data_IF_585423187784
#
_entry.id   IF_585423187784
#
_cell.length_a   1.000
_cell.length_b   1.000
_cell.length_c   1.000
_cell.angle_alpha   90.00
_cell.angle_beta   90.00
_cell.angle_gamma   90.00
#
_symmetry.space_group_name_H-M   'P 1'
#
loop_
_entity.id
_entity.type
_entity.pdbx_description
1 polymer ?
#
# COMPACT_ATOMS: atom_id res chain seq x y z
N UNK A 1 -17.78 3.39 6.96
CA UNK A 1 -16.09 2.96 7.12
C UNK A 1 -15.48 3.78 6.27
N UNK A 2 -14.19 4.03 6.27
CA UNK A 2 -13.56 4.91 5.77
C UNK A 2 -12.71 4.13 4.13
N UNK A 3 -13.33 4.05 2.90
CA UNK A 3 -12.81 3.74 2.00
C UNK A 3 -11.39 4.22 1.68
N UNK A 4 -10.08 3.31 1.51
CA UNK A 4 -8.64 4.00 1.78
C UNK A 4 -8.59 2.68 0.16
N UNK A 5 -8.22 3.69 -0.61
CA UNK A 5 -7.34 3.25 -1.34
C UNK A 5 -5.83 3.22 -1.99
N UNK A 6 -4.63 3.02 -1.85
CA UNK A 6 -3.18 2.75 -2.24
C UNK A 6 -2.07 2.31 -3.32
N UNK A 7 -1.45 2.18 -3.48
CA UNK A 7 -0.33 1.40 -4.39
C UNK A 7 0.61 1.32 -3.75
N UNK A 8 1.02 -0.30 -3.70
CA UNK A 8 2.11 -0.55 -3.47
C UNK A 8 3.35 -0.85 -4.31
N UNK A 9 4.73 -0.95 -3.76
CA UNK A 9 5.41 -0.95 -5.03
C UNK A 9 5.43 -2.49 -5.19
N UNK A 10 5.56 -3.30 -4.56
CA UNK A 10 6.16 -4.66 -5.00
C UNK A 10 5.52 -5.89 -3.76
N UNK A 11 5.35 -7.09 -4.48
CA UNK A 11 5.19 -8.05 -3.28
C UNK A 11 6.14 -9.07 -3.78
N UNK A 12 6.83 -9.47 -3.29
CA UNK A 12 8.14 -10.72 -3.10
C UNK A 12 7.74 -11.91 -1.95
N UNK A 13 8.46 -12.80 -2.72
CA UNK A 13 8.54 -13.95 -2.06
C UNK A 13 10.47 -13.96 -1.72
N UNK A 14 10.43 -14.45 -0.54
CA UNK A 14 11.87 -14.70 0.05
C UNK A 14 12.09 -16.05 0.37
N UNK A 15 13.71 -16.59 1.15
CA UNK A 15 12.94 -18.03 1.47
C UNK A 15 14.32 -16.84 3.08
N UNK A 16 13.53 -16.86 4.03
CA UNK A 16 14.06 -16.76 5.74
C UNK A 16 15.67 -17.35 6.20
N UNK A 17 16.67 -16.74 5.84
CA UNK A 17 18.06 -17.34 5.72
C UNK A 17 18.03 -18.37 7.27
N UNK A 18 17.02 -17.79 8.48
CA UNK A 18 17.10 -18.27 9.73
C UNK A 18 16.25 -19.59 10.12
N UNK A 19 15.17 -19.31 9.31
CA UNK A 19 14.52 -20.42 9.26
C UNK A 19 13.93 -21.32 8.47
N UNK A 20 14.80 -21.00 6.93
CA UNK A 20 14.47 -22.01 5.70
C UNK A 20 13.25 -21.76 5.71
N UNK A 21 12.39 -20.85 5.68
CA UNK A 21 11.08 -20.86 5.27
C UNK A 21 10.46 -19.56 4.61
N UNK A 22 9.65 -20.01 3.51
CA UNK A 22 9.37 -19.06 2.65
C UNK A 22 8.16 -18.21 2.80
N UNK A 23 8.69 -16.92 2.74
CA UNK A 23 8.00 -16.09 3.56
C UNK A 23 7.28 -14.86 2.04
N UNK A 24 6.68 -13.93 2.10
CA UNK A 24 5.58 -13.41 1.12
C UNK A 24 5.92 -11.81 2.37
N UNK A 25 6.07 -10.84 1.16
CA UNK A 25 6.60 -9.27 1.94
C UNK A 25 6.10 -8.83 1.13
N UNK A 26 5.67 -7.32 1.69
CA UNK A 26 5.03 -6.55 1.10
C UNK A 26 5.98 -5.39 1.14
N UNK A 27 6.35 -4.91 -0.03
CA UNK A 27 7.74 -3.81 -0.16
C UNK A 27 7.20 -2.35 -0.38
N UNK A 28 8.17 -1.94 -0.12
CA UNK A 28 7.89 -0.60 -0.16
C UNK A 28 9.12 0.50 -0.55
N UNK A 29 9.25 0.85 -1.81
CA UNK A 29 10.66 1.31 -2.48
C UNK A 29 10.67 2.77 -1.88
N UNK A 30 11.95 3.35 -1.60
CA UNK A 30 12.06 4.68 -1.50
C UNK A 30 13.52 5.20 -1.20
N UNK A 31 13.34 6.70 -1.70
CA UNK A 31 14.62 7.15 -2.11
C UNK A 31 15.14 8.34 -1.68
N UNK A 32 14.30 8.70 -0.58
CA UNK A 32 14.19 10.05 0.62
C UNK A 32 15.36 9.83 1.14
N UNK A 33 16.29 11.26 1.43
CA UNK A 33 17.27 11.11 2.59
C UNK A 33 16.52 10.09 3.90
N UNK A 34 15.66 10.07 4.25
CA UNK A 34 15.04 9.65 5.30
C UNK A 34 14.31 9.13 5.64
N UNK A 35 14.06 7.74 6.36
CA UNK A 35 12.63 7.46 6.53
C UNK A 35 11.79 7.51 7.76
N UNK A 36 10.11 8.23 6.96
CA UNK A 36 9.54 8.65 8.05
C UNK A 36 8.52 7.73 8.43
N UNK A 37 7.72 7.90 9.60
CA UNK A 37 6.86 6.98 10.01
C UNK A 37 5.60 6.88 9.39
N UNK A 38 5.35 7.89 8.66
CA UNK A 38 4.01 8.10 7.37
C UNK A 38 4.68 6.62 6.87
N UNK A 39 5.94 6.46 6.30
CA UNK A 39 5.58 5.65 5.09
C UNK A 39 5.86 4.16 5.55
N UNK A 40 5.98 4.23 6.38
CA UNK A 40 5.42 2.73 7.72
C UNK A 40 4.12 2.68 7.86
N UNK A 41 3.02 3.28 8.15
CA UNK A 41 1.99 4.00 8.18
C UNK A 41 1.33 3.41 7.00
N UNK A 42 1.54 3.77 5.77
CA UNK A 42 1.14 3.93 4.45
C UNK A 42 1.08 1.95 4.09
N UNK A 43 2.45 1.73 4.57
CA UNK A 43 2.70 -0.18 4.15
C UNK A 43 2.00 -0.77 5.33
N UNK A 44 1.65 -0.29 6.51
CA UNK A 44 0.65 -1.02 7.12
C UNK A 44 -0.92 -1.09 6.90
N UNK A 45 -1.33 0.38 6.58
CA UNK A 45 -2.65 0.25 5.37
C UNK A 45 -2.65 -0.45 4.34
N UNK A 46 -1.95 -0.69 3.85
CA UNK A 46 -1.81 -1.70 2.16
C UNK A 46 -1.80 -2.70 2.73
N UNK A 47 -1.12 -3.57 3.56
CA UNK A 47 -1.03 -4.55 4.17
C UNK A 47 -2.98 -4.98 4.84
N UNK A 48 -3.44 -3.93 5.17
CA UNK A 48 -4.31 -4.43 5.72
C UNK A 48 -6.03 -4.07 4.69
N UNK A 49 -5.61 -4.72 3.23
CA UNK A 49 -6.72 -3.98 2.51
C UNK A 49 -7.27 -5.06 2.27
N UNK A 50 -8.40 -5.38 2.22
CA UNK A 50 -9.37 -6.47 1.81
C UNK A 50 -9.44 -6.88 0.00
N UNK A 51 -8.65 -6.01 -0.21
CA UNK A 51 -9.11 -6.94 -1.94
C UNK A 51 -7.30 -5.72 -2.64
N UNK A 52 -7.28 -6.54 -3.47
CA UNK A 52 -6.06 -6.24 -4.57
C UNK A 52 -6.85 -5.73 -5.91
N UNK A 53 -6.01 -4.83 -6.60
CA UNK A 53 -6.81 -4.64 -7.86
C UNK A 53 -5.00 -4.91 -8.57
N UNK A 54 -5.14 -6.03 -9.98
CA UNK A 54 -4.01 -5.84 -10.85
C UNK A 54 -4.42 -5.14 -12.24
N UNK A 55 -3.40 -4.24 -12.61
CA UNK A 55 -3.95 -4.31 -14.18
C UNK A 55 -3.87 -4.97 -15.12
N UNK A 56 -4.35 -5.48 -15.90
CA UNK A 56 -4.50 -6.46 -16.68
C UNK A 56 -4.99 -6.31 -18.68
N UNK A 57 -4.52 -6.67 -19.40
CA UNK A 57 -5.26 -6.18 -20.66
C UNK A 57 -6.69 -6.15 -20.87
N UNK A 58 -7.63 -5.45 -21.94
CA UNK A 58 -8.80 -5.66 -22.38
C UNK A 58 -9.17 -7.79 -22.84
N UNK A 59 -10.00 -8.23 -22.09
CA UNK A 59 -10.65 -9.13 -22.46
C UNK A 59 -9.95 -10.67 -21.39
N UNK A 60 -8.76 -10.15 -20.45
CA UNK A 60 -8.78 -10.96 -19.27
C UNK A 60 -9.85 -11.67 -18.48
N UNK A 61 -9.75 -12.49 -18.06
CA UNK A 61 -11.36 -13.43 -17.73
C UNK A 61 -11.22 -12.99 -16.24
N UNK A 62 -12.39 -12.30 -15.83
CA UNK A 62 -12.80 -11.65 -14.52
C UNK A 62 -12.32 -10.39 -14.52
N UNK A 63 -11.76 -9.73 -15.39
CA UNK A 63 -11.91 -8.56 -15.59
C UNK A 63 -12.80 -7.37 -15.36
N UNK A 64 -13.31 -6.80 -14.21
CA UNK A 64 -15.03 -5.95 -14.73
C UNK A 64 -14.38 -4.64 -14.70
N UNK A 65 -13.68 -3.92 -14.30
CA UNK A 65 -13.32 -2.17 -13.93
C UNK A 65 -12.66 -1.39 -14.91
N UNK A 66 -12.92 -1.18 -16.23
CA UNK A 66 -11.91 -0.21 -16.94
C UNK A 66 -11.45 0.80 -16.38
N UNK A 67 -9.89 0.35 -16.37
CA UNK A 67 -8.66 1.78 -15.68
C UNK A 67 -8.79 3.07 -16.41
N UNK A 68 -8.77 2.65 -17.49
CA UNK A 68 -8.19 3.89 -18.30
C UNK A 68 -9.95 4.95 -18.71
N UNK A 69 -9.84 6.28 -18.96
CA UNK A 69 -10.84 6.98 -19.75
C UNK A 69 -11.13 7.05 -21.38
N UNK A 70 -10.22 6.95 -22.11
CA UNK A 70 -9.65 6.90 -23.07
C UNK A 70 -9.63 5.75 -24.30
N UNK A 71 -9.75 5.81 -25.62
CA UNK A 71 -9.57 4.87 -25.93
C UNK A 71 -8.68 3.91 -26.45
N UNK A 72 -7.34 4.64 -26.13
CA UNK A 72 -6.38 4.05 -26.61
C UNK A 72 -5.54 3.28 -25.13
N UNK A 73 -6.38 3.61 -24.14
CA UNK A 73 -5.95 3.05 -22.56
C UNK A 73 -6.79 1.89 -22.46
N UNK A 74 -6.64 0.82 -22.99
CA UNK A 74 -7.40 -0.46 -22.58
C UNK A 74 -6.99 -1.48 -21.55
N UNK A 75 -6.53 -1.04 -20.31
CA UNK A 75 -6.10 -1.47 -18.99
C UNK A 75 -7.31 -1.90 -18.57
N UNK A 76 -7.26 -2.89 -17.61
CA UNK A 76 -8.45 -2.84 -16.94
C UNK A 76 -8.08 -3.56 -15.84
N UNK A 77 -9.31 -3.60 -14.14
CA UNK A 77 -9.14 -3.73 -13.17
C UNK A 77 -9.28 -5.43 -13.61
N UNK A 78 -8.76 -6.32 -12.53
CA UNK A 78 -8.60 -7.51 -12.26
C UNK A 78 -8.59 -7.35 -10.29
N UNK A 79 -9.49 -7.68 -9.92
CA UNK A 79 -10.26 -7.84 -8.21
C UNK A 79 -9.61 -8.90 -7.95
N UNK A 80 -8.54 -9.27 -7.17
CA UNK A 80 -8.11 -10.05 -6.07
C UNK A 80 -8.26 -10.33 -5.05
N UNK A 81 -8.57 -11.16 -3.88
CA UNK A 81 -8.15 -11.53 -2.44
C UNK A 81 -7.22 -10.80 -1.76
N UNK A 82 -7.63 -10.15 -0.92
CA UNK A 82 -5.88 -9.57 -0.27
C UNK A 82 -5.16 -10.75 0.24
N UNK A 83 -3.78 -10.34 -0.65
CA UNK A 83 -2.44 -11.49 -0.05
C UNK A 83 -2.24 -11.56 1.56
N UNK A 84 -2.20 -12.22 1.87
CA UNK A 84 -1.72 -12.11 3.38
C UNK A 84 0.27 -12.27 3.43
N UNK A 85 0.60 -11.14 4.41
CA UNK A 85 2.14 -10.84 4.53
C UNK A 85 2.73 -11.32 5.50
N UNK A 86 3.57 -11.97 5.48
CA UNK A 86 4.71 -12.02 6.44
C UNK A 86 5.40 -11.32 7.27
N UNK A 87 5.75 -10.36 5.98
CA UNK A 87 6.56 -9.31 6.20
C UNK A 87 6.33 -7.99 5.31
N UNK A 88 6.59 -7.06 6.00
CA UNK A 88 6.43 -5.07 6.22
C UNK A 88 7.44 -5.21 5.76
N UNK A 89 8.26 -4.57 4.52
CA UNK A 89 9.41 -3.96 4.32
C UNK A 89 9.86 -2.75 3.37
N UNK A 90 10.57 -1.70 4.18
CA UNK A 90 10.68 -0.61 3.14
C UNK A 90 12.36 -0.57 3.27
N UNK A 91 12.34 -0.65 1.26
CA UNK A 91 13.89 -1.16 0.65
C UNK A 91 14.27 0.58 0.69
N UNK A 92 15.21 1.38 1.37
CA UNK A 92 15.98 2.39 1.32
C UNK A 92 16.67 1.95 0.75
N UNK A 93 16.72 2.72 -0.45
CA UNK A 93 17.76 3.38 -1.37
C UNK A 93 18.76 4.44 -1.12
N UNK A 94 20.22 3.97 -1.16
CA UNK A 94 21.11 4.70 -1.26
C UNK A 94 21.96 4.88 -2.46
N UNK A 95 22.92 5.49 -2.64
CA UNK A 95 23.71 6.24 -3.87
C UNK A 95 24.75 4.95 -3.91
N UNK A 96 24.92 4.33 -3.22
CA UNK A 96 25.95 2.97 -3.40
C UNK A 96 25.32 1.64 -2.77
N UNK A 97 24.31 1.64 -1.96
CA UNK A 97 24.06 0.64 -1.02
C UNK A 97 22.51 1.01 -0.91
N UNK A 98 21.64 -0.16 -0.35
CA UNK A 98 20.22 0.04 0.05
C UNK A 98 20.31 -0.37 1.43
N UNK A 99 19.39 -0.13 2.45
CA UNK A 99 18.58 -0.71 3.67
C UNK A 99 17.44 -1.64 3.31
N UNK A 100 17.08 -2.56 4.03
CA UNK A 100 16.61 -3.52 4.28
C UNK A 100 16.10 -3.13 5.60
N UNK A 101 14.72 -2.44 5.51
CA UNK A 101 13.99 -2.41 6.80
C UNK A 101 12.87 -3.01 7.15
N UNK A 102 12.46 -4.29 8.08
CA UNK A 102 11.81 -4.48 8.44
C UNK A 102 11.12 -4.11 9.33
N UNK A 103 9.36 -3.64 9.09
CA UNK A 103 8.78 -3.61 10.15
C UNK A 103 8.18 -4.53 10.68
N UNK A 104 8.76 -4.26 12.54
CA UNK A 104 8.32 -5.13 13.44
C UNK A 104 6.93 -5.94 13.87
N UNK A 105 6.80 -7.12 13.51
CA UNK A 105 5.09 -7.21 13.81
C UNK A 105 4.40 -7.21 14.95
N UNK A 106 5.19 -6.45 16.04
CA UNK A 106 4.27 -5.97 17.00
C UNK A 106 3.93 -4.51 16.83
N UNK A 107 4.73 -3.91 15.81
CA UNK A 107 4.77 -2.18 15.73
C UNK A 107 3.52 -1.84 14.41
N UNK A 108 2.76 -3.45 13.85
CA UNK A 108 1.98 -2.72 12.40
C UNK A 108 0.75 -2.30 12.93
N UNK A 109 0.03 -2.92 13.73
CA UNK A 109 -1.18 -2.39 14.24
C UNK A 109 -1.10 -0.59 14.90
N UNK A 110 0.15 -0.25 15.66
CA UNK A 110 0.50 1.06 16.04
C UNK A 110 0.30 2.32 14.52
N UNK A 111 1.01 1.39 13.50
CA UNK A 111 1.43 2.12 12.32
C UNK A 111 0.35 1.95 11.75
N UNK A 112 -0.81 0.99 11.64
CA UNK A 112 -2.25 1.22 10.96
C UNK A 112 -3.10 2.21 12.00
N UNK A 113 -2.84 2.61 13.34
CA UNK A 113 -3.75 3.17 13.77
C UNK A 113 -3.50 4.80 13.45
N UNK A 114 -2.19 4.89 13.20
CA UNK A 114 -1.30 6.36 13.16
C UNK A 114 -2.12 6.75 11.50
N UNK A 115 -2.17 5.69 10.75
CA UNK A 115 -2.41 5.87 9.20
C UNK A 115 -4.24 6.59 9.71
N UNK A 116 -4.79 5.25 10.21
CA UNK A 116 -6.06 6.16 10.09
C UNK A 116 -6.27 7.24 10.75
N UNK A 117 -5.50 7.73 11.70
CA UNK A 117 -5.52 9.00 12.40
C UNK A 117 -5.15 9.90 11.52
N UNK A 118 -4.84 9.50 10.67
CA UNK A 118 -4.54 10.76 9.66
C UNK A 118 -5.62 10.84 8.76
N UNK A 119 -5.89 9.33 8.28
CA UNK A 119 -6.91 9.49 7.38
C UNK A 119 -8.35 10.69 8.31
N UNK A 120 -8.53 10.21 9.49
CA UNK A 120 -9.44 10.65 10.12
C UNK A 120 -9.66 11.96 9.96
N UNK A 121 -8.50 12.81 10.14
CA UNK A 121 -8.26 14.28 10.46
C UNK A 121 -8.12 14.85 9.03
N UNK A 122 -7.43 14.08 7.55
CA UNK A 122 -8.02 14.98 6.97
C UNK A 122 -9.44 15.25 6.18
N UNK A 123 -10.28 13.72 6.69
CA UNK A 123 -11.81 14.08 6.64
C UNK A 123 -12.32 14.93 7.33
N UNK A 124 -12.09 15.42 8.61
CA UNK A 124 -12.56 16.38 9.24
C UNK A 124 -12.03 17.72 8.84
N UNK A 125 -11.08 17.89 8.04
CA UNK A 125 -10.40 19.08 7.38
C UNK A 125 -11.21 19.28 6.25
N UNK A 126 -11.27 18.67 5.44
CA UNK A 126 -12.37 18.37 4.43
C UNK A 126 -13.87 18.86 4.31
N UNK A 127 -14.49 18.23 5.80
CA UNK A 127 -15.91 18.59 6.02
C UNK A 127 -15.60 20.46 6.77
N UNK A 128 -14.70 20.67 7.42
CA UNK A 128 -14.10 21.70 7.96
C UNK A 128 -14.32 22.97 6.79
N UNK A 129 -13.49 22.66 5.99
CA UNK A 129 -13.77 23.65 4.54
C UNK A 129 -14.85 23.33 4.04
N UNK A 130 -15.81 22.54 3.42
CA UNK A 130 -17.13 22.28 3.10
C UNK A 130 -17.76 23.55 3.86
N UNK A 131 -17.68 23.60 5.28
CA UNK A 131 -18.46 24.20 6.60
C UNK A 131 -18.71 25.66 5.83
N UNK A 132 -16.62 26.16 5.74
CA UNK A 132 -16.71 27.26 5.88
C UNK A 132 -16.99 28.36 3.89
N UNK A 133 -17.04 27.22 3.40
CA UNK A 133 -17.34 27.42 1.84
C UNK A 133 -18.72 27.92 1.96
N UNK A 134 -19.19 27.75 2.74
CA UNK A 134 -20.48 27.96 3.29
C UNK A 134 -22.26 27.92 2.41
N UNK A 135 -22.15 27.01 2.26
CA UNK A 135 -23.23 26.87 1.29
C UNK A 135 -23.95 25.48 1.57
#
# INVERSE_FOLDING_TARGET
PNVCMGTGDFIFEFTDPLTGEVKVALGDLKTSKSIWDEHYAQLAALSAGEFMFQEVPEGTEGAALRKGKTKKDNSWWLKLPAAKFDVLAVVHLRADFYDFIEVPEEEVETHLGIFLSYANTRALKERLKGIRSGK
#
